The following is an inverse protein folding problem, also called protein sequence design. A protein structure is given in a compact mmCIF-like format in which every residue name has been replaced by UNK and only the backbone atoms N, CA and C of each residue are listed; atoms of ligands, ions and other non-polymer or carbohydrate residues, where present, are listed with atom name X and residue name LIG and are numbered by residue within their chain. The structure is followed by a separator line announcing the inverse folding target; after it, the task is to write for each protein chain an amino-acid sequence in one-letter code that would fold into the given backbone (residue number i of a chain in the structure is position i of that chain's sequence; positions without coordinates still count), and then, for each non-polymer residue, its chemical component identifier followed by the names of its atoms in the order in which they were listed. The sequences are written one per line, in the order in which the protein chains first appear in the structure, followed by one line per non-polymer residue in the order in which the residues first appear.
data_IF_802744525421
#
_entry.id   IF_802744525421
#
_cell.length_a   1.000
_cell.length_b   1.000
_cell.length_c   1.000
_cell.angle_alpha   90.00
_cell.angle_beta   90.00
_cell.angle_gamma   90.00
#
_symmetry.space_group_name_H-M   'P 1'
#
loop_
_entity.id
_entity.type
_entity.pdbx_description
1 polymer ?
#
# COMPACT_ATOMS: atom_id res chain seq x y z
N UNK A 1 -43.08 -2.06 -4.63
CA UNK A 1 -42.37 -1.68 -5.90
C UNK A 1 -41.05 -1.58 -5.56
N UNK A 2 -40.13 -2.21 -6.11
CA UNK A 2 -39.05 -2.58 -6.13
C UNK A 2 -38.09 -0.80 -6.94
N UNK A 3 -37.90 -0.13 -6.52
CA UNK A 3 -37.16 0.76 -7.62
C UNK A 3 -36.06 0.33 -8.02
N UNK A 4 -36.20 0.14 -9.31
CA UNK A 4 -34.87 -0.27 -10.54
C UNK A 4 -33.19 0.37 -9.73
N UNK A 5 -33.49 1.49 -9.09
CA UNK A 5 -32.05 1.81 -9.05
C UNK A 5 -31.60 1.38 -7.85
N UNK A 6 -32.21 1.04 -6.95
CA UNK A 6 -31.30 0.21 -5.82
C UNK A 6 -30.67 -0.91 -6.12
N UNK A 7 -30.93 -1.62 -7.13
CA UNK A 7 -30.45 -2.85 -7.51
C UNK A 7 -29.07 -2.77 -8.25
N UNK A 8 -29.65 -1.90 -8.91
CA UNK A 8 -28.52 -1.18 -9.90
C UNK A 8 -26.84 -1.03 -9.20
N UNK A 9 -27.53 0.60 -8.15
CA UNK A 9 -26.35 0.91 -7.25
C UNK A 9 -25.54 -0.31 -6.78
N UNK A 10 -26.53 -1.66 -6.05
CA UNK A 10 -26.24 -2.19 -5.33
C UNK A 10 -24.69 -3.18 -5.86
N UNK A 11 -25.43 -3.54 -7.51
CA UNK A 11 -24.48 -4.09 -8.27
C UNK A 11 -22.99 -3.62 -8.31
N UNK A 12 -23.57 -2.39 -8.76
CA UNK A 12 -22.23 -1.43 -9.18
C UNK A 12 -21.27 -1.12 -7.90
N UNK A 13 -22.02 -1.15 -6.69
CA UNK A 13 -20.64 -0.55 -5.46
C UNK A 13 -19.92 -2.66 -4.93
N UNK A 14 -20.82 -3.33 -5.40
CA UNK A 14 -20.39 -4.40 -5.11
C UNK A 14 -19.30 -4.84 -6.16
N UNK A 15 -18.97 -4.43 -7.53
CA UNK A 15 -18.30 -4.77 -8.32
C UNK A 15 -17.26 -4.24 -8.59
N UNK A 16 -17.67 -2.78 -7.47
CA UNK A 16 -16.71 -1.30 -7.70
C UNK A 16 -15.61 -1.92 -6.73
N UNK A 17 -15.98 -2.08 -5.42
CA UNK A 17 -15.78 -2.49 -4.21
C UNK A 17 -14.72 -3.78 -4.23
N UNK A 18 -14.91 -4.35 -4.90
CA UNK A 18 -13.76 -6.24 -5.55
C UNK A 18 -12.82 -5.12 -6.38
N UNK A 19 -13.28 -4.44 -6.96
CA UNK A 19 -12.21 -4.14 -8.12
C UNK A 19 -11.06 -3.21 -7.32
N UNK A 20 -11.87 -2.59 -6.30
CA UNK A 20 -10.67 -1.66 -4.87
C UNK A 20 -9.70 -2.73 -4.56
N UNK A 21 -10.35 -3.75 -4.05
CA UNK A 21 -9.59 -4.30 -3.53
C UNK A 21 -8.71 -5.59 -4.76
N UNK A 22 -9.04 -5.94 -5.36
CA UNK A 22 -8.11 -6.64 -6.33
C UNK A 22 -7.03 -5.57 -6.76
N UNK A 23 -7.16 -4.07 -6.94
CA UNK A 23 -6.43 -3.02 -7.65
C UNK A 23 -5.40 -2.25 -6.88
N UNK A 24 -5.85 -2.92 -5.54
CA UNK A 24 -5.02 -2.30 -3.94
C UNK A 24 -3.97 -3.37 -3.88
N UNK A 25 -4.48 -4.80 -4.05
CA UNK A 25 -3.72 -6.00 -3.82
C UNK A 25 -2.76 -5.85 -4.83
N UNK A 26 -3.00 -5.57 -5.88
CA UNK A 26 -2.17 -5.60 -7.48
C UNK A 26 -1.12 -4.93 -7.35
N UNK A 27 -1.43 -3.76 -7.10
CA UNK A 27 -0.59 -2.29 -6.35
C UNK A 27 0.51 -3.18 -5.46
N UNK A 28 0.15 -3.50 -4.23
CA UNK A 28 1.24 -4.03 -3.11
C UNK A 28 2.03 -4.43 -3.98
N UNK A 29 1.74 -5.85 -4.50
CA UNK A 29 2.12 -7.21 -5.20
C UNK A 29 3.14 -6.37 -6.13
N UNK A 30 2.93 -5.43 -6.86
CA UNK A 30 3.47 -4.79 -7.96
C UNK A 30 5.12 -4.05 -7.17
N UNK A 31 4.55 -3.15 -6.19
CA UNK A 31 5.46 -2.56 -5.71
C UNK A 31 6.67 -3.73 -5.14
N UNK A 32 6.12 -4.51 -4.22
CA UNK A 32 6.60 -5.13 -3.94
C UNK A 32 7.72 -5.91 -4.87
N UNK A 33 7.31 -6.58 -6.10
CA UNK A 33 8.56 -7.41 -6.78
C UNK A 33 9.04 -6.19 -7.68
N UNK A 34 8.74 -4.95 -7.90
CA UNK A 34 9.41 -4.06 -8.64
C UNK A 34 10.64 -3.80 -7.99
N UNK A 35 10.53 -3.39 -6.46
CA UNK A 35 11.05 -3.40 -5.36
C UNK A 35 12.37 -4.55 -5.26
N UNK A 36 11.72 -5.57 -4.76
CA UNK A 36 12.74 -7.23 -4.94
C UNK A 36 13.69 -7.26 -6.21
N UNK A 37 13.42 -7.08 -7.27
CA UNK A 37 13.86 -7.24 -8.53
C UNK A 37 15.05 -5.76 -9.21
N UNK A 38 14.66 -5.22 -7.93
CA UNK A 38 15.61 -3.64 -8.56
C UNK A 38 15.09 -3.26 -9.82
N UNK A 39 14.40 -3.35 -10.39
CA UNK A 39 13.37 -2.66 -11.68
C UNK A 39 13.06 -1.25 -11.82
N UNK A 40 13.46 -0.59 -11.98
CA UNK A 40 12.92 0.49 -11.82
C UNK A 40 11.61 1.05 -13.29
N UNK A 41 11.85 0.44 -13.91
CA UNK A 41 11.21 0.17 -15.61
C UNK A 41 9.82 -0.41 -14.94
N UNK A 42 9.28 -1.21 -13.73
CA UNK A 42 7.97 -1.55 -13.48
C UNK A 42 7.37 -0.44 -12.54
N UNK A 43 8.02 0.76 -11.95
CA UNK A 43 7.49 1.95 -11.19
C UNK A 43 6.31 2.34 -11.78
N UNK A 44 6.36 2.76 -13.00
CA UNK A 44 5.15 3.33 -13.84
C UNK A 44 4.21 2.42 -13.85
N UNK A 45 4.21 1.24 -14.05
CA UNK A 45 3.74 0.28 -13.81
C UNK A 45 2.85 -0.10 -12.59
N UNK A 46 3.12 -0.01 -11.40
CA UNK A 46 2.48 0.22 -10.08
C UNK A 46 1.92 1.54 -9.67
N UNK A 47 2.06 2.41 -10.41
CA UNK A 47 1.29 3.66 -10.28
C UNK A 47 0.44 3.86 -11.43
N UNK A 48 0.18 2.96 -12.16
CA UNK A 48 -0.59 2.83 -13.03
C UNK A 48 -1.92 2.39 -12.78
N UNK A 49 -1.86 0.94 -11.98
CA UNK A 49 -2.54 0.74 -11.09
C UNK A 49 -3.18 0.82 -9.74
N UNK A 50 -1.77 1.95 -9.33
CA UNK A 50 -2.77 3.13 -8.28
C UNK A 50 -3.98 3.72 -8.95
N UNK A 51 -3.59 4.25 -9.91
CA UNK A 51 -4.57 5.23 -10.72
C UNK A 51 -5.83 4.57 -10.83
N UNK A 52 -6.01 2.92 -11.72
CA UNK A 52 -6.84 2.49 -11.38
C UNK A 52 -7.36 2.20 -10.16
N UNK A 53 -7.00 2.44 -9.07
CA UNK A 53 -7.46 2.14 -7.85
C UNK A 53 -8.60 3.53 -7.34
N UNK A 54 -7.47 4.06 -7.43
CA UNK A 54 -8.42 6.02 -7.77
C UNK A 54 -9.61 5.93 -7.84
N UNK A 55 -9.45 5.76 -9.33
CA UNK A 55 -10.81 5.43 -10.43
C UNK A 55 -11.48 4.66 -10.10
N UNK A 56 -11.84 3.58 -9.75
CA UNK A 56 -12.71 2.42 -8.77
C UNK A 56 -13.45 3.22 -7.51
N UNK A 57 -12.51 3.87 -6.71
CA UNK A 57 -12.88 4.18 -5.69
C UNK A 57 -13.45 5.74 -6.09
N UNK A 58 -13.18 6.38 -7.00
CA UNK A 58 -14.08 7.40 -7.36
C UNK A 58 -15.43 7.14 -7.88
N UNK A 59 -15.73 6.15 -8.57
CA UNK A 59 -16.50 5.63 -8.65
C UNK A 59 -17.67 5.21 -7.48
N UNK A 60 -17.17 4.59 -6.46
CA UNK A 60 -17.98 4.56 -5.49
C UNK A 60 -18.23 6.07 -4.69
N UNK A 61 -17.77 6.67 -4.55
CA UNK A 61 -17.99 7.87 -3.98
C UNK A 61 -18.75 8.32 -4.89
N UNK A 62 -19.09 8.31 -6.02
CA UNK A 62 -20.20 8.87 -6.84
C UNK A 62 -20.84 8.25 -6.83
N UNK A 63 -21.04 6.87 -6.85
CA UNK A 63 -22.72 5.77 -6.86
C UNK A 63 -23.31 6.37 -5.28
N UNK A 64 -22.92 6.27 -4.31
CA UNK A 64 -23.36 6.07 -2.85
C UNK A 64 -22.92 7.57 -2.44
N UNK A 65 -22.82 8.61 -3.11
CA UNK A 65 -22.69 9.95 -3.00
C UNK A 65 -22.38 10.67 -1.83
N UNK A 66 -21.20 9.80 -1.45
CA UNK A 66 -20.41 10.02 -0.69
C UNK A 66 -19.32 11.58 -0.46
N UNK A 67 -20.75 12.51 0.47
CA UNK A 67 -20.30 13.95 0.46
C UNK A 67 -19.57 14.33 1.51
N UNK A 68 -18.74 15.48 1.36
CA UNK A 68 -18.33 16.25 3.21
C UNK A 68 -17.19 15.33 3.32
N UNK A 69 -17.60 15.08 5.04
CA UNK A 69 -16.65 14.21 5.65
C UNK A 69 -16.17 12.82 4.80
N UNK A 70 -16.85 12.18 4.42
CA UNK A 70 -16.67 11.07 4.11
C UNK A 70 -15.77 10.59 2.68
N UNK A 71 -15.91 11.89 1.99
CA UNK A 71 -14.92 11.95 1.22
C UNK A 71 -13.68 12.20 1.34
N UNK A 72 -13.54 13.03 2.40
CA UNK A 72 -12.20 13.13 3.51
C UNK A 72 -11.65 12.55 3.77
N UNK A 73 -12.33 11.26 4.11
CA UNK A 73 -12.30 9.86 4.97
C UNK A 73 -11.38 9.03 3.90
N UNK A 74 -11.93 8.73 2.62
CA UNK A 74 -11.53 8.19 1.50
C UNK A 74 -10.44 8.91 1.09
N UNK A 75 -10.08 9.88 1.03
CA UNK A 75 -8.97 11.21 0.36
C UNK A 75 -7.78 10.34 1.57
N UNK A 76 -7.73 10.04 2.62
CA UNK A 76 -6.96 10.41 3.87
C UNK A 76 -6.48 8.34 3.60
N UNK A 77 -7.63 7.77 3.42
CA UNK A 77 -7.09 5.90 3.13
C UNK A 77 -6.42 5.94 1.82
N UNK A 78 -7.16 6.49 0.81
CA UNK A 78 -6.11 6.46 -0.30
C UNK A 78 -4.23 6.84 -0.51
N UNK A 79 -4.72 8.53 0.71
CA UNK A 79 -3.14 8.74 0.75
C UNK A 79 -2.11 7.51 1.95
N UNK A 80 -2.89 7.10 2.81
CA UNK A 80 -2.40 6.04 3.65
C UNK A 80 -2.04 5.03 2.99
N UNK A 81 -2.70 4.78 2.10
CA UNK A 81 -2.48 3.53 0.89
C UNK A 81 -1.12 3.92 -0.06
N UNK A 82 -1.06 4.70 -0.24
CA UNK A 82 0.22 5.38 -1.19
C UNK A 82 1.32 5.36 0.22
N UNK A 83 1.20 5.71 1.44
CA UNK A 83 2.65 5.43 2.04
C UNK A 83 2.67 4.24 2.84
N UNK A 84 1.94 3.38 3.18
CA UNK A 84 2.07 2.06 3.78
C UNK A 84 3.02 1.51 3.16
N UNK A 85 3.09 0.86 1.63
CA UNK A 85 4.46 0.19 1.33
C UNK A 85 5.78 0.90 1.48
N UNK A 86 5.61 2.19 1.49
CA UNK A 86 7.06 2.60 1.72
C UNK A 86 7.48 2.84 2.98
N UNK A 87 6.99 2.76 3.72
CA UNK A 87 6.51 2.46 5.68
C UNK A 87 7.47 1.46 5.64
N UNK A 88 6.95 -0.14 5.18
CA UNK A 88 6.74 -1.29 5.80
C UNK A 88 8.54 -1.19 4.89
N UNK A 89 8.91 -0.55 4.01
CA UNK A 89 9.82 -0.94 3.61
C UNK A 89 11.11 -0.25 4.65
N UNK A 90 11.26 1.02 4.69
CA UNK A 90 11.87 1.72 5.66
C UNK A 90 12.08 0.85 6.85
N UNK A 91 10.88 0.77 7.69
CA UNK A 91 11.22 -0.71 8.82
C UNK A 91 12.28 -1.89 8.32
N UNK A 92 11.62 -2.34 7.63
CA UNK A 92 12.59 -3.35 6.96
C UNK A 92 14.09 -3.31 7.09
N UNK A 93 14.39 -2.00 6.67
CA UNK A 93 15.66 -1.53 6.14
C UNK A 93 16.44 -1.10 7.69
N UNK A 94 15.49 -0.71 8.42
CA UNK A 94 16.08 0.00 9.64
C UNK A 94 16.84 -1.52 10.51
N UNK A 95 15.75 -2.57 10.59
CA UNK A 95 16.51 -3.25 11.21
C UNK A 95 17.67 -4.56 10.77
N UNK A 96 17.67 -4.54 9.65
CA UNK A 96 18.89 -4.60 8.99
C UNK A 96 20.73 -4.25 9.29
N UNK A 97 19.86 -2.51 9.61
CA UNK A 97 21.14 -2.42 9.80
C UNK A 97 21.57 -1.82 11.49
N UNK A 98 20.52 -2.49 11.81
CA UNK A 98 20.38 -2.45 13.63
C UNK A 98 21.41 -3.73 14.14
N UNK A 99 20.74 -4.63 13.21
CA UNK A 99 21.22 -6.18 13.79
C UNK A 99 22.57 -6.24 12.88
N UNK A 100 23.13 -5.42 12.08
CA UNK A 100 24.65 -5.40 11.61
C UNK A 100 25.70 -4.86 12.88
N UNK A 101 25.00 -3.29 13.17
CA UNK A 101 26.32 -2.80 14.00
C UNK A 101 26.00 -3.14 15.68
N UNK A 102 25.27 -4.18 16.01
CA UNK A 102 25.26 -4.63 17.30
C UNK A 102 26.04 -5.93 17.35
N UNK A 103 26.54 -6.76 16.11
CA UNK A 103 27.57 -7.35 16.58
C UNK A 103 28.74 -7.44 16.20
N UNK A 104 29.11 -6.02 15.47
CA UNK A 104 30.48 -5.76 15.65
C UNK A 104 30.80 -5.12 16.65
N UNK A 105 30.15 -4.65 17.21
CA UNK A 105 30.48 -4.11 18.87
C UNK A 105 30.86 -5.21 20.03
N UNK A 106 30.10 -6.31 20.23
CA UNK A 106 30.30 -7.56 20.51
C UNK A 106 31.53 -8.20 20.43
N UNK A 107 31.83 -8.21 19.34
CA UNK A 107 33.12 -8.72 18.53
C UNK A 107 34.15 -8.47 18.83
N UNK A 108 34.06 -6.90 19.21
CA UNK A 108 35.75 -6.37 19.41
C UNK A 108 35.37 -5.85 20.81
N UNK A 109 34.23 -5.68 21.84
CA UNK A 109 34.98 -6.01 22.87
C UNK A 109 35.63 -7.31 24.02
N UNK A 110 35.07 -8.37 22.87
CA UNK A 110 35.73 -10.06 23.05
C UNK A 110 37.07 -10.17 22.81
N UNK A 111 37.42 -8.92 21.86
CA UNK A 111 38.82 -9.01 21.31
C UNK A 111 39.38 -8.80 22.16
N UNK A 112 38.93 -7.48 22.96
CA UNK A 112 39.89 -6.99 23.58
C UNK A 112 39.59 -7.43 25.12
N UNK A 113 39.12 -7.76 25.40
CA UNK A 113 38.89 -8.88 26.57
C UNK A 113 39.85 -9.84 26.28
N UNK A 114 40.25 -10.76 25.22
CA UNK A 114 40.73 -11.88 24.95
C UNK A 114 42.36 -11.82 24.68
N UNK A 115 42.92 -10.05 24.72
CA UNK A 115 44.36 -10.05 24.74
C UNK A 115 44.50 -9.83 25.71
N UNK A 116 45.87 -10.45 26.29
CA UNK A 116 46.61 -10.81 27.82
C UNK A 116 47.13 -9.75 27.76
#
# INVERSE_FOLDING_TARGET
MIEPVALENFVITFFASAMVIVMGALYALLFAYARVHRVPRLMPFAYLSYAGLVGAVAVIGWTMHLSGFWAAVVSVMLIGYLLAPHGIWHLCEGTHRHAADGNDDAEHEHLMRSSP
#
